data_IF_402764257366
#
_entry.id   IF_402764257366
#
_cell.length_a   1.000
_cell.length_b   1.000
_cell.length_c   1.000
_cell.angle_alpha   90.00
_cell.angle_beta   90.00
_cell.angle_gamma   90.00
#
_symmetry.space_group_name_H-M   'P 1'
#
loop_
_entity.id
_entity.type
_entity.pdbx_description
1 polymer ?
#
# COMPACT_ATOMS: atom_id res chain seq x y z
N UNK A 1 1.26 -51.15 -1.75
CA UNK A 1 0.71 -51.05 -3.12
C UNK A 1 -0.89 -50.66 -2.71
N UNK A 2 -1.01 -49.72 -3.58
CA UNK A 2 -0.55 -48.50 -4.37
C UNK A 2 -1.39 -47.17 -3.29
N UNK A 3 -0.77 -46.11 -3.65
CA UNK A 3 -1.19 -44.91 -3.74
C UNK A 3 -1.62 -44.67 -5.07
N UNK A 4 -2.57 -44.82 -5.64
CA UNK A 4 -2.89 -43.74 -6.81
C UNK A 4 -3.80 -42.88 -6.48
N UNK A 5 -3.70 -41.99 -6.02
CA UNK A 5 -3.92 -40.54 -5.86
C UNK A 5 -3.88 -39.80 -7.53
N UNK A 6 -4.89 -39.32 -8.38
CA UNK A 6 -4.85 -38.37 -9.37
C UNK A 6 -4.45 -37.68 -9.50
N UNK A 7 -3.45 -37.06 -9.90
CA UNK A 7 -2.88 -35.88 -9.88
C UNK A 7 -3.57 -34.53 -10.22
N UNK A 8 -3.52 -33.34 -9.89
CA UNK A 8 -4.78 -32.35 -10.04
C UNK A 8 -4.58 -31.78 -11.69
N UNK A 9 -5.72 -32.28 -11.73
CA UNK A 9 -5.84 -31.90 -13.32
C UNK A 9 -6.02 -30.32 -13.84
N UNK A 10 -4.56 -29.49 -13.70
CA UNK A 10 -4.75 -28.12 -14.30
C UNK A 10 -5.36 -27.72 -15.52
N UNK A 11 -6.33 -27.34 -15.37
CA UNK A 11 -7.19 -27.15 -16.69
C UNK A 11 -7.14 -25.77 -17.20
N UNK A 12 -6.27 -25.31 -18.26
CA UNK A 12 -5.63 -24.09 -19.10
C UNK A 12 -6.91 -23.83 -19.64
N UNK A 13 -7.77 -22.64 -18.43
CA UNK A 13 -9.15 -21.89 -19.68
C UNK A 13 -8.13 -20.82 -20.10
N UNK A 14 -8.52 -20.85 -21.38
CA UNK A 14 -7.71 -19.52 -22.74
C UNK A 14 -9.34 -19.08 -22.26
N UNK A 15 -9.32 -17.92 -22.03
CA UNK A 15 -10.45 -16.54 -21.98
C UNK A 15 -9.83 -15.69 -23.23
N UNK A 16 -10.90 -15.81 -24.82
CA UNK A 16 -10.74 -14.97 -25.58
C UNK A 16 -11.41 -13.62 -25.24
N UNK A 17 -10.79 -12.64 -25.06
CA UNK A 17 -11.47 -11.28 -24.71
C UNK A 17 -11.85 -10.59 -25.90
N UNK A 18 -13.19 -10.51 -25.92
CA UNK A 18 -13.47 -9.69 -27.51
C UNK A 18 -14.55 -8.47 -27.25
N UNK A 19 -14.01 -7.54 -27.96
CA UNK A 19 -14.20 -6.08 -27.74
C UNK A 19 -15.77 -6.09 -27.96
N UNK A 20 -16.67 -5.93 -27.11
CA UNK A 20 -18.36 -5.88 -27.66
C UNK A 20 -18.99 -4.52 -27.60
N UNK A 21 -18.34 -3.77 -27.27
CA UNK A 21 -18.55 -2.10 -27.15
C UNK A 21 -17.52 -1.31 -27.11
N UNK A 22 -17.35 -0.29 -27.63
CA UNK A 22 -16.66 1.02 -27.28
C UNK A 22 -17.09 2.61 -26.97
N UNK A 23 -16.74 3.37 -26.01
CA UNK A 23 -17.52 4.42 -25.61
C UNK A 23 -17.10 5.54 -26.91
N UNK A 24 -17.85 6.39 -27.24
CA UNK A 24 -17.69 7.51 -28.19
C UNK A 24 -16.77 8.76 -27.69
N UNK A 25 -15.74 8.74 -27.87
CA UNK A 25 -14.91 9.78 -27.14
C UNK A 25 -15.57 11.07 -27.29
N UNK A 26 -16.52 11.85 -27.97
CA UNK A 26 -16.95 13.14 -28.51
C UNK A 26 -18.17 12.85 -27.15
N UNK A 27 -19.37 12.23 -27.40
CA UNK A 27 -20.64 12.15 -26.72
C UNK A 27 -20.44 11.16 -25.24
N UNK A 28 -19.77 9.78 -25.28
CA UNK A 28 -19.83 8.92 -24.57
C UNK A 28 -21.55 8.30 -24.90
N UNK A 29 -21.87 7.78 -25.77
CA UNK A 29 -22.32 7.01 -26.69
C UNK A 29 -21.59 5.36 -26.87
N UNK A 30 -22.60 4.24 -26.57
CA UNK A 30 -21.95 2.94 -27.08
C UNK A 30 -21.99 2.97 -28.56
N UNK A 31 -20.79 2.69 -28.95
CA UNK A 31 -20.54 2.55 -30.39
C UNK A 31 -21.11 0.85 -30.48
N UNK A 32 -21.99 0.53 -31.49
CA UNK A 32 -22.15 -0.48 -31.61
C UNK A 32 -21.16 -1.18 -32.33
N UNK A 33 -20.36 -2.51 -31.89
CA UNK A 33 -19.70 -3.53 -32.48
C UNK A 33 -19.86 -4.50 -33.25
N UNK A 34 -19.99 -4.37 -34.80
CA UNK A 34 -20.77 -5.22 -35.42
C UNK A 34 -20.37 -6.36 -35.54
N UNK A 35 -19.20 -6.60 -35.34
CA UNK A 35 -18.46 -7.70 -35.94
C UNK A 35 -17.60 -7.87 -37.07
N UNK A 36 -17.83 -7.02 -37.97
CA UNK A 36 -17.37 -7.26 -39.36
C UNK A 36 -16.79 -6.07 -39.31
N UNK A 37 -15.49 -5.90 -40.37
CA UNK A 37 -14.36 -5.38 -40.71
C UNK A 37 -14.05 -4.35 -39.09
N UNK A 38 -13.12 -3.04 -39.79
CA UNK A 38 -12.18 -2.29 -38.68
C UNK A 38 -13.62 -1.42 -37.81
N UNK A 39 -13.69 -1.41 -36.26
CA UNK A 39 -14.67 -1.22 -35.18
C UNK A 39 -14.70 0.26 -36.09
N UNK A 40 -15.59 0.94 -35.87
CA UNK A 40 -15.93 2.32 -35.54
C UNK A 40 -15.30 2.55 -34.18
N UNK A 41 -15.00 4.16 -34.71
CA UNK A 41 -14.59 5.52 -32.93
C UNK A 41 -15.78 5.78 -32.93
N UNK A 42 -16.49 6.41 -33.19
CA UNK A 42 -17.30 7.42 -32.92
C UNK A 42 -18.58 6.44 -33.42
N UNK A 43 -19.83 7.16 -32.54
CA UNK A 43 -21.53 6.39 -32.57
C UNK A 43 -21.96 7.07 -33.75
N UNK A 44 -21.37 7.76 -34.42
CA UNK A 44 -22.11 8.62 -35.87
C UNK A 44 -21.59 9.08 -36.40
N UNK A 45 -21.42 9.48 -37.97
CA UNK A 45 -20.84 10.47 -39.07
C UNK A 45 -20.91 11.90 -38.06
N UNK A 46 -22.11 12.30 -37.38
CA UNK A 46 -22.18 13.98 -36.68
C UNK A 46 -21.00 13.69 -35.95
N UNK A 47 -20.81 12.91 -35.08
CA UNK A 47 -20.19 12.74 -33.63
C UNK A 47 -18.04 13.00 -34.43
N UNK A 48 -18.14 11.81 -35.46
CA UNK A 48 -16.42 12.11 -36.36
C UNK A 48 -16.31 13.18 -37.07
N UNK A 49 -17.51 14.29 -37.73
CA UNK A 49 -17.76 15.53 -38.18
C UNK A 49 -17.00 16.56 -37.05
N UNK A 50 -17.62 16.30 -35.82
CA UNK A 50 -17.45 17.31 -34.73
C UNK A 50 -15.98 17.26 -34.48
N UNK A 51 -15.62 15.96 -33.98
CA UNK A 51 -14.05 15.55 -33.82
C UNK A 51 -13.05 15.70 -34.92
N UNK A 52 -13.14 15.82 -35.75
CA UNK A 52 -12.60 16.36 -37.06
C UNK A 52 -12.50 18.14 -37.64
N UNK A 53 -13.66 18.60 -37.22
CA UNK A 53 -13.64 20.19 -36.81
C UNK A 53 -13.12 20.78 -35.70
N UNK A 54 -13.05 20.33 -34.57
CA UNK A 54 -12.46 20.67 -33.51
C UNK A 54 -11.17 20.66 -33.69
N UNK A 55 -10.74 19.09 -33.99
CA UNK A 55 -9.13 18.55 -34.06
C UNK A 55 -8.44 19.58 -35.59
N UNK A 56 -9.70 20.19 -36.35
CA UNK A 56 -8.66 21.04 -37.59
C UNK A 56 -8.91 22.60 -37.06
N UNK A 57 -9.77 22.89 -36.27
CA UNK A 57 -9.54 24.50 -36.03
C UNK A 57 -8.48 24.52 -34.84
N UNK A 58 -8.04 23.40 -33.90
CA UNK A 58 -7.21 23.66 -33.28
C UNK A 58 -5.52 23.68 -34.16
N UNK A 59 -5.56 22.51 -35.45
CA UNK A 59 -4.48 22.82 -36.16
C UNK A 59 -4.15 24.02 -37.26
N UNK A 60 -5.76 24.73 -37.57
CA UNK A 60 -5.43 26.08 -37.91
C UNK A 60 -4.95 27.08 -36.62
N UNK A 61 -5.35 27.10 -35.83
CA UNK A 61 -4.90 28.23 -34.38
C UNK A 61 -3.41 27.83 -34.00
N UNK A 62 -3.18 26.65 -34.30
CA UNK A 62 -1.52 26.36 -34.08
C UNK A 62 -0.57 26.95 -35.23
N UNK A 63 -1.14 26.79 -36.40
CA UNK A 63 0.02 27.26 -37.47
C UNK A 63 -0.48 29.17 -37.59
N UNK A 64 -1.23 29.50 -37.26
CA UNK A 64 -1.46 31.01 -36.57
C UNK A 64 -0.40 31.01 -35.96
N UNK A 65 -0.25 31.02 -34.56
CA UNK A 65 0.53 30.85 -33.83
C UNK A 65 1.78 30.76 -34.21
N UNK A 66 2.36 29.36 -34.59
CA UNK A 66 3.31 29.56 -35.34
C UNK A 66 4.13 30.29 -36.63
N UNK A 67 2.90 30.79 -37.35
CA UNK A 67 3.30 31.90 -38.39
C UNK A 67 3.59 33.42 -37.78
N UNK A 68 2.97 33.36 -36.76
CA UNK A 68 3.15 34.78 -36.05
C UNK A 68 1.82 35.87 -36.12
N UNK A 69 0.71 35.54 -36.72
CA UNK A 69 -0.49 35.91 -37.19
C UNK A 69 -1.16 36.01 -35.86
N UNK A 70 -1.31 34.92 -34.64
CA UNK A 70 -2.30 35.23 -33.57
C UNK A 70 -1.09 35.04 -32.32
N UNK A 71 -1.30 35.38 -31.49
CA UNK A 71 -0.68 35.25 -30.10
C UNK A 71 -1.13 34.37 -29.65
N UNK A 72 -0.40 33.55 -28.26
CA UNK A 72 -1.12 32.58 -27.55
C UNK A 72 -1.94 33.71 -26.63
N UNK A 73 -3.04 32.78 -26.22
CA UNK A 73 -3.56 33.78 -25.28
C UNK A 73 -2.49 33.47 -23.66
N UNK A 74 -2.59 35.11 -22.99
CA UNK A 74 -1.86 34.61 -22.28
C UNK A 74 -2.05 33.90 -21.20
N UNK A 75 -0.86 33.34 -20.78
CA UNK A 75 -0.52 31.78 -20.56
C UNK A 75 -0.48 32.59 -18.41
N UNK A 76 -1.38 32.88 -17.63
CA UNK A 76 -1.24 33.05 -16.58
C UNK A 76 -0.18 31.56 -15.79
N UNK A 77 1.10 32.03 -15.53
CA UNK A 77 1.58 30.55 -14.96
C UNK A 77 1.70 30.64 -13.47
N UNK A 78 0.31 30.13 -13.13
CA UNK A 78 -0.12 30.13 -11.37
C UNK A 78 0.98 29.07 -11.12
N UNK A 79 2.11 29.29 -10.69
CA UNK A 79 2.95 28.07 -9.88
C UNK A 79 1.95 27.89 -8.55
N UNK A 80 1.67 26.76 -9.08
CA UNK A 80 1.08 26.40 -7.19
C UNK A 80 1.86 25.60 -7.09
N UNK A 81 2.47 25.58 -5.86
CA UNK A 81 4.08 25.01 -4.28
C UNK A 81 2.65 24.30 -3.60
N UNK A 82 2.49 22.88 -4.40
CA UNK A 82 1.95 21.85 -4.11
C UNK A 82 2.72 21.11 -2.71
N UNK A 83 2.67 21.89 -1.51
CA UNK A 83 3.58 21.07 0.00
C UNK A 83 3.07 20.06 -0.25
N UNK A 84 3.32 18.99 -0.91
CA UNK A 84 3.24 17.51 -0.41
C UNK A 84 4.02 17.13 0.99
N UNK A 85 3.13 17.58 2.19
CA UNK A 85 3.11 17.08 2.92
C UNK A 85 3.59 15.35 3.48
N UNK A 86 4.64 15.04 2.58
CA UNK A 86 4.86 13.29 2.99
C UNK A 86 5.08 12.92 4.34
N UNK A 87 4.23 12.55 5.57
CA UNK A 87 4.36 12.39 6.92
C UNK A 87 5.23 10.62 6.24
N UNK A 88 6.29 10.81 6.58
CA UNK A 88 6.92 9.47 6.36
C UNK A 88 7.07 9.28 7.76
N UNK A 89 6.13 8.10 8.37
CA UNK A 89 6.17 6.93 9.56
C UNK A 89 7.48 6.10 9.20
N UNK A 90 8.79 7.21 9.53
CA UNK A 90 9.64 6.55 10.04
C UNK A 90 9.90 5.16 11.00
N UNK A 91 9.23 3.64 10.79
CA UNK A 91 9.40 3.49 12.05
C UNK A 91 10.98 3.64 12.17
N UNK A 92 11.36 4.37 13.29
CA UNK A 92 12.43 4.08 14.17
C UNK A 92 12.79 2.79 14.60
N UNK A 93 13.92 2.70 14.33
CA UNK A 93 14.90 1.39 14.53
C UNK A 93 14.16 1.50 16.33
N UNK A 94 14.33 -0.02 16.94
CA UNK A 94 13.59 0.05 18.57
C UNK A 94 14.66 0.84 19.33
N UNK A 95 14.07 1.64 19.65
CA UNK A 95 14.87 3.06 20.42
C UNK A 95 14.89 2.04 21.85
N UNK A 96 16.42 1.81 21.80
CA UNK A 96 16.72 1.16 23.30
C UNK A 96 16.25 1.56 24.78
N UNK A 97 15.35 1.27 25.39
CA UNK A 97 14.58 2.23 26.67
C UNK A 97 16.20 2.33 27.30
N UNK A 98 16.07 4.11 27.20
CA UNK A 98 17.11 4.49 28.57
C UNK A 98 16.68 4.60 29.98
N UNK A 99 15.04 4.69 30.09
CA UNK A 99 14.78 5.31 31.36
C UNK A 99 14.07 4.04 31.76
N UNK A 100 13.67 3.97 33.05
CA UNK A 100 13.63 2.61 33.89
C UNK A 100 11.73 2.68 33.72
N UNK A 101 11.26 3.71 32.96
CA UNK A 101 9.97 3.83 32.96
C UNK A 101 9.34 3.05 31.57
N UNK A 102 10.26 3.62 30.72
CA UNK A 102 10.53 2.96 29.27
C UNK A 102 10.47 1.39 29.25
N UNK A 103 11.57 1.36 30.25
CA UNK A 103 11.91 -0.14 30.40
C UNK A 103 10.41 -1.11 30.88
N UNK A 104 9.71 -0.46 32.25
CA UNK A 104 8.47 -0.82 32.29
C UNK A 104 7.66 -1.03 31.46
N UNK A 105 7.12 0.02 30.32
CA UNK A 105 6.49 0.14 29.49
C UNK A 105 6.54 -1.35 28.60
N UNK A 106 8.00 -1.25 28.20
CA UNK A 106 8.26 -2.47 26.62
C UNK A 106 7.81 -3.84 27.94
N UNK A 107 8.59 -3.84 28.93
CA UNK A 107 8.13 -5.44 29.84
C UNK A 107 6.58 -5.45 30.28
N UNK A 108 5.76 -4.72 30.33
CA UNK A 108 4.45 -4.79 29.79
C UNK A 108 3.61 -5.16 29.00
N UNK A 109 4.20 -4.53 27.76
CA UNK A 109 3.92 -4.98 26.69
C UNK A 109 3.83 -6.00 26.41
N UNK A 110 5.20 -6.68 26.43
CA UNK A 110 5.57 -8.26 26.27
C UNK A 110 4.67 -9.04 27.39
N UNK A 111 4.69 -8.74 28.11
CA UNK A 111 3.94 -9.42 29.04
C UNK A 111 2.05 -9.42 28.56
N UNK A 112 1.37 -8.31 28.02
CA UNK A 112 0.19 -8.06 27.24
C UNK A 112 0.23 -9.53 26.00
N UNK A 113 1.59 -9.44 25.15
CA UNK A 113 1.84 -10.47 23.96
C UNK A 113 1.85 -11.36 24.34
N UNK A 114 2.30 -12.20 25.48
CA UNK A 114 2.26 -13.27 26.07
C UNK A 114 0.87 -14.00 26.55
N UNK A 115 0.35 -13.17 27.11
CA UNK A 115 -1.15 -12.99 27.45
C UNK A 115 -2.36 -13.44 26.42
N UNK A 116 -2.67 -12.43 25.20
CA UNK A 116 -3.23 -11.94 24.46
C UNK A 116 -2.69 -12.27 23.04
N UNK A 117 -1.03 -12.27 22.77
CA UNK A 117 -0.52 -12.13 20.82
C UNK A 117 -0.60 -13.74 20.58
N UNK A 118 -0.04 -13.61 19.72
CA UNK A 118 0.70 -14.46 18.98
C UNK A 118 1.84 -15.02 19.48
N UNK A 119 2.68 -14.93 20.46
CA UNK A 119 3.65 -15.37 21.05
C UNK A 119 2.67 -16.61 22.19
N UNK A 120 1.88 -15.92 22.87
CA UNK A 120 0.73 -16.85 23.73
C UNK A 120 0.94 -18.26 23.09
N UNK A 121 0.74 -18.51 22.22
CA UNK A 121 -0.03 -19.54 20.77
C UNK A 121 1.13 -20.35 20.99
N UNK A 122 2.68 -19.55 20.58
CA UNK A 122 3.99 -20.16 20.34
C UNK A 122 4.54 -21.18 21.34
N UNK A 123 3.66 -22.36 21.97
CA UNK A 123 4.41 -22.69 23.05
C UNK A 123 5.52 -22.88 23.02
N UNK A 124 6.83 -23.78 22.00
CA UNK A 124 8.12 -24.06 21.71
C UNK A 124 8.96 -22.07 22.12
N UNK A 125 8.27 -21.81 22.04
CA UNK A 125 9.48 -20.32 22.31
C UNK A 125 9.20 -20.12 23.53
N UNK A 126 8.29 -20.68 24.91
CA UNK A 126 8.51 -19.76 25.99
C UNK A 126 9.77 -20.61 26.91
N UNK A 127 10.05 -22.04 26.26
CA UNK A 127 11.33 -22.13 26.86
C UNK A 127 12.65 -21.02 26.56
N UNK A 128 12.91 -20.68 25.45
CA UNK A 128 13.79 -20.14 25.07
C UNK A 128 13.69 -18.39 25.67
N UNK A 129 12.42 -17.98 25.74
CA UNK A 129 12.39 -16.14 26.04
C UNK A 129 12.00 -16.83 27.98
N UNK A 130 11.69 -17.86 28.14
CA UNK A 130 12.14 -18.11 30.18
C UNK A 130 13.40 -17.77 30.19
N UNK A 131 14.50 -18.10 29.64
CA UNK A 131 16.03 -18.78 29.44
C UNK A 131 16.58 -17.15 29.47
N UNK A 132 16.12 -16.28 28.38
CA UNK A 132 16.53 -14.89 28.73
C UNK A 132 15.91 -14.20 29.79
N UNK A 133 14.83 -14.49 30.44
CA UNK A 133 14.47 -14.01 31.32
C UNK A 133 15.03 -14.00 32.61
N UNK A 134 15.10 -15.17 33.02
CA UNK A 134 16.65 -16.05 34.11
C UNK A 134 17.74 -15.10 33.87
N UNK A 135 18.20 -15.11 33.03
CA UNK A 135 19.47 -14.28 32.87
C UNK A 135 19.53 -12.52 33.29
N UNK A 136 18.24 -12.17 32.78
CA UNK A 136 17.90 -10.71 32.77
C UNK A 136 17.70 -11.11 34.87
N UNK A 137 16.59 -11.93 35.24
CA UNK A 137 16.68 -11.41 36.86
C UNK A 137 18.41 -11.81 37.56
N UNK A 138 19.33 -12.42 37.03
CA UNK A 138 20.25 -12.74 37.17
C UNK A 138 21.43 -11.76 37.46
N UNK A 139 21.46 -10.88 36.18
CA UNK A 139 21.83 -9.87 36.11
C UNK A 139 21.36 -8.53 36.77
N UNK A 140 20.21 -8.23 36.87
CA UNK A 140 19.00 -7.74 38.26
C UNK A 140 20.21 -8.08 39.82
N UNK A 141 20.15 -9.01 40.02
CA UNK A 141 20.60 -9.83 41.01
C UNK A 141 22.10 -8.97 41.67
N UNK A 142 22.79 -8.91 40.28
CA UNK A 142 24.19 -8.57 40.07
C UNK A 142 24.51 -7.26 40.38
N UNK A 143 23.34 -6.53 39.23
CA UNK A 143 23.44 -4.62 39.71
C UNK A 143 23.10 -4.23 41.13
N UNK A 144 22.17 -5.19 41.55
CA UNK A 144 21.54 -4.30 43.14
C UNK A 144 22.31 -4.74 44.32
N UNK A 145 22.53 -4.06 45.02
CA UNK A 145 24.10 -4.01 45.74
C UNK A 145 22.97 -4.96 47.04
N UNK A 146 21.99 -5.16 47.46
CA UNK A 146 21.19 -5.60 48.16
C UNK A 146 20.50 -6.78 48.12
N UNK A 147 20.68 -7.57 46.98
CA UNK A 147 19.86 -9.10 46.58
C UNK A 147 18.82 -8.86 46.09
N UNK A 148 18.22 -9.83 45.16
CA UNK A 148 17.01 -9.65 44.74
C UNK A 148 15.30 -9.90 46.19
N UNK A 149 16.17 -10.52 46.89
CA UNK A 149 15.21 -10.80 48.37
C UNK A 149 15.01 -9.63 48.95
N UNK A 150 15.80 -8.80 48.95
CA UNK A 150 15.42 -7.06 49.40
C UNK A 150 14.15 -6.85 48.21
N UNK A 151 14.66 -6.76 47.53
CA UNK A 151 13.58 -5.89 46.35
C UNK A 151 12.09 -7.06 46.40
N UNK A 152 12.27 -8.11 46.72
CA UNK A 152 10.79 -8.63 46.37
C UNK A 152 9.99 -8.43 47.64
N UNK A 153 10.72 -8.29 48.84
CA UNK A 153 9.99 -7.32 49.64
C UNK A 153 9.41 -5.90 50.21
N UNK A 154 10.14 -5.63 49.00
CA UNK A 154 9.05 -3.94 48.56
C UNK A 154 7.86 -3.96 47.52
N UNK A 155 8.37 -4.95 46.39
CA UNK A 155 6.87 -5.46 45.69
C UNK A 155 5.79 -5.63 46.46
N UNK A 156 4.41 -5.14 46.07
CA UNK A 156 3.29 -5.58 46.62
C UNK A 156 3.16 -6.84 45.35
N UNK A 157 2.91 -8.37 46.12
CA UNK A 157 1.85 -9.28 45.55
C UNK A 157 1.20 -9.00 45.07
N UNK A 158 0.71 -9.04 43.54
CA UNK A 158 -0.34 -8.74 42.57
C UNK A 158 -1.07 -9.78 41.62
#
# INVERSE_FOLDING_TARGET
MRSDDPPPQVVARHVRQRVESRTCPWCGAKVPYTGRGRPAEYCSKACRNRAWEVRSAERRLQRDIAAGLRQLPMREVIRETVTEIHVVTVQGTPREPTTAWEWLEQLTELAEQLRAGDLGRQHWQHSKLYGVLADVVVALADAYPGGLERLQRKVPRR
#
